data_IF_742213805241
#
_entry.id   IF_742213805241
#
_cell.length_a   1.000
_cell.length_b   1.000
_cell.length_c   1.000
_cell.angle_alpha   90.00
_cell.angle_beta   90.00
_cell.angle_gamma   90.00
#
_symmetry.space_group_name_H-M   'P 1'
#
loop_
_entity.id
_entity.type
_entity.pdbx_description
1 polymer ?
#
# COMPACT_ATOMS: atom_id res chain seq x y z
N UNK A 1 -9.06 3.78 0.48
CA UNK A 1 -8.36 3.99 2.00
C UNK A 1 -9.08 2.73 2.88
N UNK A 2 -9.45 3.45 3.76
CA UNK A 2 -10.07 2.90 4.68
C UNK A 2 -10.34 1.25 4.83
N UNK A 3 -10.94 0.76 3.80
CA UNK A 3 -11.15 -0.51 3.36
C UNK A 3 -9.66 -1.34 4.05
N UNK A 4 -8.57 -1.21 2.95
CA UNK A 4 -7.44 -1.94 3.43
C UNK A 4 -6.97 -1.20 4.57
N UNK A 5 -6.70 -0.25 5.50
CA UNK A 5 -6.56 -0.10 6.57
C UNK A 5 -7.36 -0.96 7.84
N UNK A 6 -8.83 -0.99 7.48
CA UNK A 6 -9.56 -2.40 8.13
C UNK A 6 -8.66 -3.67 8.37
N UNK A 7 -8.64 -4.05 6.75
CA UNK A 7 -8.09 -4.84 6.69
C UNK A 7 -6.67 -5.82 6.73
N UNK A 8 -5.93 -4.28 7.37
CA UNK A 8 -4.58 -4.96 7.96
C UNK A 8 -4.99 -4.60 9.67
N UNK A 9 -5.59 -3.99 10.18
CA UNK A 9 -6.32 -4.23 11.54
C UNK A 9 -6.79 -5.61 11.79
N UNK A 10 -7.02 -5.69 10.85
CA UNK A 10 -8.45 -7.26 11.34
C UNK A 10 -7.03 -8.37 11.18
N UNK A 11 -6.20 -8.46 10.02
CA UNK A 11 -5.24 -9.70 10.00
C UNK A 11 -4.14 -9.32 11.39
N UNK A 12 -3.83 -8.20 11.87
CA UNK A 12 -3.05 -7.96 13.14
C UNK A 12 -3.96 -8.68 14.15
N UNK A 13 -5.10 -8.33 14.04
CA UNK A 13 -5.94 -8.85 15.14
C UNK A 13 -6.25 -10.34 15.22
N UNK A 14 -6.11 -10.64 13.95
CA UNK A 14 -5.93 -12.29 13.69
C UNK A 14 -4.86 -13.18 14.23
N UNK A 15 -3.61 -12.41 14.59
CA UNK A 15 -2.42 -12.82 14.48
C UNK A 15 -2.05 -13.46 13.57
N UNK A 16 -1.80 -13.58 12.23
CA UNK A 16 -2.20 -14.85 10.91
C UNK A 16 -1.42 -13.43 9.85
N UNK A 17 0.56 -13.56 10.75
CA UNK A 17 1.30 -13.08 9.89
C UNK A 17 1.33 -11.32 9.86
N UNK A 18 0.87 -10.50 10.35
CA UNK A 18 0.50 -8.96 10.02
C UNK A 18 1.45 -9.00 11.73
N UNK A 19 2.38 -8.28 11.47
CA UNK A 19 2.98 -8.02 13.12
C UNK A 19 2.97 -6.53 13.23
N UNK A 20 2.37 -5.42 12.19
CA UNK A 20 1.69 -4.52 12.39
C UNK A 20 0.74 -4.25 12.17
N UNK A 21 -0.38 -3.01 12.54
CA UNK A 21 -1.40 -2.13 12.77
C UNK A 21 -1.45 -0.97 12.01
N UNK A 22 -2.34 -0.68 11.67
CA UNK A 22 -2.73 0.77 10.81
C UNK A 22 -3.39 2.07 12.25
N UNK A 23 -2.79 2.57 12.82
CA UNK A 23 -3.31 3.56 13.23
C UNK A 23 -4.06 4.74 12.63
N UNK A 24 -5.14 5.74 13.00
CA UNK A 24 -5.71 6.29 12.28
C UNK A 24 -5.00 7.86 12.21
N UNK A 25 -3.51 8.19 12.62
CA UNK A 25 -2.61 8.67 12.11
C UNK A 25 -1.96 8.41 11.17
N UNK A 26 -1.89 7.15 11.03
CA UNK A 26 -0.54 6.51 9.49
C UNK A 26 -1.58 6.51 8.53
N UNK A 27 -3.77 6.16 9.08
CA UNK A 27 -3.91 6.63 7.81
C UNK A 27 -4.24 7.58 6.88
N UNK A 28 -4.25 8.67 8.15
CA UNK A 28 -4.33 9.80 7.29
C UNK A 28 -3.19 10.41 6.86
N UNK A 29 -1.93 10.13 7.37
CA UNK A 29 -0.80 10.30 6.91
C UNK A 29 -0.63 9.58 5.28
N UNK A 30 -1.09 8.28 5.30
CA UNK A 30 -0.78 7.56 3.85
C UNK A 30 -2.03 8.71 2.92
N UNK A 31 -2.84 8.81 3.47
CA UNK A 31 -4.45 9.96 2.39
C UNK A 31 -2.87 10.56 1.92
N UNK A 32 -2.46 11.68 2.75
CA UNK A 32 -2.16 12.74 2.35
C UNK A 32 -0.93 13.08 1.43
N UNK A 33 0.05 11.65 1.94
CA UNK A 33 1.05 11.49 0.87
C UNK A 33 0.84 11.24 -0.19
N UNK A 34 -0.43 10.00 -0.07
CA UNK A 34 -0.94 9.61 -1.89
C UNK A 34 -1.27 11.06 -2.46
N UNK A 35 -1.92 12.07 -2.04
CA UNK A 35 -2.17 13.39 -3.04
C UNK A 35 -0.68 14.03 -3.11
N UNK A 36 0.31 14.25 -1.98
CA UNK A 36 1.19 15.04 -2.37
C UNK A 36 1.94 14.46 -3.17
N UNK A 37 2.20 13.21 -3.56
CA UNK A 37 2.99 12.16 -4.46
C UNK A 37 2.26 11.77 -5.64
N UNK A 38 1.50 12.78 -6.03
CA UNK A 38 0.23 12.32 -7.16
C UNK A 38 1.68 12.00 -8.54
N UNK A 39 2.40 13.01 -8.23
CA UNK A 39 2.99 13.34 -9.90
C UNK A 39 4.09 12.19 -9.76
N UNK A 40 4.81 11.03 -8.77
CA UNK A 40 5.25 10.17 -9.02
C UNK A 40 4.23 9.15 -10.55
N UNK A 41 3.50 9.30 -10.64
CA UNK A 41 2.43 8.49 -11.37
C UNK A 41 3.19 9.19 -12.85
N UNK A 42 3.33 10.39 -13.23
CA UNK A 42 4.14 10.58 -14.52
C UNK A 42 5.19 9.99 -14.89
N UNK A 43 6.08 8.93 -13.95
CA UNK A 43 7.42 8.63 -13.82
C UNK A 43 6.86 6.56 -13.72
N UNK A 44 5.60 6.23 -13.92
CA UNK A 44 5.10 5.05 -13.95
C UNK A 44 4.93 4.08 -12.53
N UNK A 45 4.88 5.71 -11.51
CA UNK A 45 4.65 4.42 -10.20
C UNK A 45 3.39 4.89 -9.51
N UNK A 46 2.30 3.95 -8.60
CA UNK A 46 1.55 4.20 -7.90
C UNK A 46 1.47 5.16 -6.73
N UNK A 47 1.03 6.52 -6.69
CA UNK A 47 1.32 7.32 -5.63
C UNK A 47 0.92 6.44 -4.48
N UNK A 48 -0.24 5.44 -4.37
CA UNK A 48 -0.89 5.12 -3.49
C UNK A 48 -0.23 4.28 -2.55
N UNK A 49 0.98 2.99 -3.70
CA UNK A 49 1.78 2.24 -3.10
C UNK A 49 3.02 3.30 -2.22
N UNK A 50 3.31 4.20 -2.76
CA UNK A 50 4.86 4.95 -2.72
C UNK A 50 4.36 5.54 -1.50
N UNK A 51 3.38 6.35 -1.17
CA UNK A 51 2.53 6.90 -0.05
C UNK A 51 2.09 5.63 1.26
N UNK A 52 2.17 4.46 0.98
CA UNK A 52 1.96 3.41 1.85
C UNK A 52 3.28 3.10 2.48
N UNK A 53 4.60 2.66 1.64
CA UNK A 53 5.77 2.64 1.88
C UNK A 53 6.23 3.65 3.05
N UNK A 54 6.04 4.85 2.35
CA UNK A 54 6.53 5.71 3.56
C UNK A 54 5.74 6.08 4.87
N UNK A 55 4.55 5.84 4.88
CA UNK A 55 3.77 5.48 5.77
C UNK A 55 3.72 4.45 7.18
N UNK A 56 4.33 3.05 6.40
CA UNK A 56 3.85 2.13 7.05
C UNK A 56 4.65 1.00 6.77
N UNK A 57 4.76 0.60 5.28
CA UNK A 57 5.55 -0.79 4.60
C UNK A 57 6.78 -1.05 4.85
N UNK A 58 7.75 0.57 4.56
CA UNK A 58 9.41 0.77 5.20
C UNK A 58 9.75 0.26 5.96
N UNK A 59 8.74 0.18 7.48
CA UNK A 59 9.33 -0.49 8.58
C UNK A 59 8.94 -1.78 8.79
N UNK A 60 8.49 -2.56 8.14
CA UNK A 60 7.86 -3.71 8.47
C UNK A 60 9.27 -5.36 7.67
N UNK A 61 8.74 -6.52 8.10
CA UNK A 61 9.21 -7.35 7.29
C UNK A 61 8.93 -7.38 5.59
N UNK A 62 9.68 -8.04 5.02
CA UNK A 62 9.42 -8.17 3.47
C UNK A 62 7.82 -8.54 2.98
N UNK A 63 7.49 -9.78 3.60
CA UNK A 63 6.68 -10.93 3.87
C UNK A 63 5.04 -9.74 4.26
N UNK A 64 5.88 -9.06 4.93
CA UNK A 64 4.62 -8.15 5.36
C UNK A 64 4.07 -7.14 4.90
N UNK A 65 5.75 -6.01 4.16
CA UNK A 65 5.43 -5.67 3.34
C UNK A 65 4.48 -5.69 2.02
N UNK A 66 5.11 -7.02 1.25
CA UNK A 66 4.12 -7.56 0.25
C UNK A 66 2.46 -7.84 0.16
N UNK A 67 2.58 -8.40 1.44
CA UNK A 67 1.32 -8.32 1.85
C UNK A 67 0.12 -6.95 2.40
N UNK A 68 0.62 -5.95 2.97
CA UNK A 68 -0.12 -4.98 2.59
C UNK A 68 -0.40 -4.51 0.91
N UNK A 69 0.79 -4.70 0.54
CA UNK A 69 0.77 -4.35 -1.07
C UNK A 69 -0.26 -5.23 -1.43
N UNK A 70 -0.56 -6.36 -1.63
CA UNK A 70 -1.26 -7.08 -2.42
C UNK A 70 -2.65 -6.56 -1.82
N UNK A 71 -2.92 -6.57 -0.71
CA UNK A 71 -4.40 -5.68 0.07
C UNK A 71 -4.73 -4.31 -0.89
N UNK A 72 -3.44 -3.25 -1.40
CA UNK A 72 -3.98 -2.77 -2.29
C UNK A 72 -4.31 -2.56 -3.16
N UNK A 73 -3.58 -3.62 -4.35
CA UNK A 73 -3.57 -3.92 -5.14
C UNK A 73 -5.64 -4.66 -5.08
N UNK A 74 -5.83 -5.64 -4.37
CA UNK A 74 -7.05 -6.66 -4.04
C UNK A 74 -7.98 -5.15 -4.48
N UNK A 75 -7.99 -4.52 -3.21
CA UNK A 75 -9.05 -2.87 -2.75
C UNK A 75 -9.27 -1.91 -4.00
N UNK A 76 -7.96 -1.14 -4.52
CA UNK A 76 -7.43 -0.53 -5.35
C UNK A 76 -7.56 -0.70 -6.88
N UNK A 77 -7.41 -1.74 -7.01
CA UNK A 77 -7.02 -2.20 -8.68
C UNK A 77 -5.77 -1.54 -8.86
N UNK A 78 -4.98 -0.57 -7.88
CA UNK A 78 -3.62 -0.14 -8.36
C UNK A 78 -2.18 -1.14 -7.96
N UNK A 79 -1.71 -1.31 -9.10
CA UNK A 79 -0.42 -2.07 -9.27
C UNK A 79 0.78 -1.14 -9.07
N UNK A 80 1.58 -1.63 -8.25
CA UNK A 80 2.90 -0.63 -7.90
C UNK A 80 3.55 0.05 -9.06
N UNK A 81 4.00 -0.47 -10.42
CA UNK A 81 4.31 0.05 -11.29
C UNK A 81 3.04 0.06 -12.60
N UNK A 82 2.24 0.90 -12.68
CA UNK A 82 1.32 0.95 -14.10
C UNK A 82 1.85 0.69 -15.24
N UNK A 83 2.94 1.61 -15.26
CA UNK A 83 3.31 1.48 -16.47
C UNK A 83 4.44 0.13 -16.93
N UNK A 84 4.49 -0.88 -15.99
CA UNK A 84 4.96 -2.01 -16.38
C UNK A 84 3.91 -3.19 -17.21
N UNK A 85 2.70 -2.74 -16.98
CA UNK A 85 1.30 -4.23 -16.87
C UNK A 85 1.74 -4.41 -18.54
N UNK A 86 2.13 -3.27 -19.51
CA UNK A 86 2.08 -3.71 -20.62
C UNK A 86 3.20 -4.44 -21.54
N UNK A 87 4.10 -4.95 -21.04
CA UNK A 87 5.30 -4.94 -21.60
C UNK A 87 5.55 -7.12 -21.33
N UNK A 88 4.16 -7.89 -20.38
CA UNK A 88 4.52 -9.46 -20.77
C UNK A 88 3.76 -9.69 -21.10
N UNK A 89 3.14 -9.51 -22.30
CA UNK A 89 2.10 -9.97 -23.29
C UNK A 89 2.89 -10.13 -24.62
N UNK A 90 3.81 -10.77 -24.88
CA UNK A 90 4.63 -11.38 -26.07
C UNK A 90 5.83 -12.16 -25.84
#
# INVERSE_FOLDING_TARGET
FVKVANMIRDAFKAGTGMDVTMSTRTLIRWVRLSVLYKNVAERGFSPVHYAMDLALANGTSAPVSESIHQLIVQVMGASQNPGQASGDAT
#
